data_IF_359231109668
#
_entry.id   IF_359231109668
#
_cell.length_a   1.000
_cell.length_b   1.000
_cell.length_c   1.000
_cell.angle_alpha   90.00
_cell.angle_beta   90.00
_cell.angle_gamma   90.00
#
_symmetry.space_group_name_H-M   'P 1'
#
loop_
_entity.id
_entity.type
_entity.pdbx_description
1 polymer ?
#
# COMPACT_ATOMS: atom_id res chain seq x y z
N UNK A 1 25.30 -26.35 -16.64
CA UNK A 1 25.59 -24.95 -17.05
C UNK A 1 24.21 -24.12 -18.41
N UNK A 2 23.68 -24.61 -19.17
CA UNK A 2 22.96 -24.04 -19.64
C UNK A 2 22.05 -23.55 -18.91
N UNK A 3 21.23 -23.54 -18.03
CA UNK A 3 19.99 -23.17 -16.98
C UNK A 3 20.96 -21.78 -16.16
N UNK A 4 22.26 -21.70 -15.73
CA UNK A 4 22.65 -20.39 -15.32
C UNK A 4 22.53 -19.31 -16.46
N UNK A 5 22.96 -20.12 -17.71
CA UNK A 5 23.17 -18.46 -19.10
C UNK A 5 21.59 -18.48 -19.37
N UNK A 6 20.59 -19.11 -19.14
CA UNK A 6 19.47 -18.76 -19.34
C UNK A 6 18.86 -17.80 -18.20
N UNK A 7 18.94 -18.05 -17.01
CA UNK A 7 18.43 -17.17 -15.63
C UNK A 7 19.61 -15.57 -15.71
N UNK A 8 20.50 -15.90 -16.05
CA UNK A 8 21.10 -14.95 -16.58
C UNK A 8 20.92 -13.70 -17.39
N UNK A 9 20.11 -14.38 -18.57
CA UNK A 9 19.59 -13.50 -20.04
C UNK A 9 18.41 -13.00 -19.26
N UNK A 10 17.57 -14.13 -18.42
CA UNK A 10 16.07 -13.22 -18.16
C UNK A 10 16.68 -12.23 -16.97
N UNK A 11 17.32 -11.88 -16.39
CA UNK A 11 17.74 -10.68 -14.73
C UNK A 11 17.64 -9.76 -15.91
N UNK A 12 19.10 -10.29 -16.94
CA UNK A 12 19.08 -8.73 -17.88
C UNK A 12 18.34 -8.53 -18.61
N UNK A 13 17.30 -9.37 -18.75
CA UNK A 13 16.30 -9.00 -19.80
C UNK A 13 14.97 -8.42 -18.59
N UNK A 14 14.72 -8.39 -17.40
CA UNK A 14 14.11 -8.00 -16.44
C UNK A 14 14.72 -6.70 -16.28
N UNK A 15 16.14 -6.61 -15.80
CA UNK A 15 16.73 -5.28 -15.91
C UNK A 15 16.29 -4.15 -16.99
N UNK A 16 16.74 -5.04 -18.33
CA UNK A 16 16.62 -4.31 -19.58
C UNK A 16 15.00 -3.48 -19.45
N UNK A 17 14.15 -3.94 -19.18
CA UNK A 17 12.63 -3.92 -18.96
C UNK A 17 12.47 -2.55 -17.98
N UNK A 18 13.28 -2.50 -17.06
CA UNK A 18 13.71 -1.13 -16.20
C UNK A 18 13.74 -0.52 -17.38
N UNK A 19 12.55 0.72 -17.68
CA UNK A 19 12.87 1.70 -18.56
C UNK A 19 14.08 2.66 -17.71
N UNK A 20 14.95 2.98 -18.60
CA UNK A 20 16.20 4.12 -18.35
C UNK A 20 15.65 5.86 -17.55
N UNK A 21 14.44 5.56 -17.53
CA UNK A 21 13.54 6.89 -17.15
C UNK A 21 13.42 6.93 -15.15
N UNK A 22 14.00 5.81 -14.52
CA UNK A 22 14.57 5.73 -13.01
C UNK A 22 15.42 6.29 -12.65
N UNK A 23 16.23 7.04 -13.73
CA UNK A 23 17.42 8.48 -13.59
C UNK A 23 17.07 9.82 -13.04
N UNK A 24 15.96 9.91 -13.47
CA UNK A 24 14.92 11.26 -13.26
C UNK A 24 14.67 11.37 -11.58
N UNK A 25 15.22 11.59 -10.73
CA UNK A 25 15.16 12.40 -9.41
C UNK A 25 14.64 11.00 -8.46
N UNK A 26 15.01 10.80 -7.57
CA UNK A 26 15.06 9.89 -6.91
C UNK A 26 14.38 10.96 -5.30
N UNK A 27 13.40 11.51 -5.78
CA UNK A 27 12.65 12.15 -4.43
C UNK A 27 11.97 11.00 -3.26
N UNK A 28 12.13 11.61 -2.52
CA UNK A 28 11.61 10.13 -0.70
C UNK A 28 10.53 10.02 -0.69
N UNK A 29 9.43 10.96 -2.17
CA UNK A 29 8.37 10.83 -2.03
C UNK A 29 7.85 9.07 -2.66
N UNK A 30 7.42 8.11 -1.78
CA UNK A 30 6.46 7.33 -1.87
C UNK A 30 5.48 7.06 -2.40
N UNK A 31 4.27 8.30 -2.61
CA UNK A 31 3.15 8.41 -3.51
C UNK A 31 3.37 9.54 -3.57
N UNK A 32 2.02 10.29 -4.92
CA UNK A 32 2.50 11.25 -5.22
C UNK A 32 0.67 11.34 -5.78
N UNK A 33 -0.55 11.89 -4.68
CA UNK A 33 -1.43 12.13 -5.05
C UNK A 33 -2.17 13.63 -4.12
N UNK A 34 -3.07 14.18 -4.19
CA UNK A 34 -3.15 14.92 -3.22
C UNK A 34 -4.53 14.81 -2.66
N UNK A 35 -4.62 13.24 -2.71
CA UNK A 35 -5.32 12.75 -1.85
C UNK A 35 -5.00 12.20 -0.36
N UNK A 36 -3.57 12.30 -0.31
CA UNK A 36 -2.74 12.04 0.89
C UNK A 36 -2.53 13.27 1.50
N UNK A 37 -3.14 14.21 1.21
CA UNK A 37 -2.69 15.60 1.91
C UNK A 37 -3.49 15.71 3.78
N UNK A 38 -3.91 14.76 3.52
CA UNK A 38 -5.01 14.89 4.93
C UNK A 38 -4.56 13.04 5.43
N UNK A 39 -4.70 12.84 7.12
CA UNK A 39 -4.40 12.01 7.88
C UNK A 39 -3.08 11.16 7.27
N UNK A 40 -3.19 10.09 7.40
CA UNK A 40 -1.87 9.15 7.06
C UNK A 40 -1.26 9.13 5.90
N UNK A 41 -2.35 9.29 4.93
CA UNK A 41 -1.96 9.40 3.43
C UNK A 41 -3.07 8.16 2.44
N UNK A 42 -1.68 7.89 1.60
CA UNK A 42 -2.67 6.59 0.75
C UNK A 42 -2.54 5.46 1.36
N UNK A 43 -3.22 4.33 1.93
CA UNK A 43 -2.99 2.83 2.30
C UNK A 43 -2.70 2.40 1.29
N UNK A 44 -1.02 1.85 1.72
CA UNK A 44 -1.19 0.26 0.33
C UNK A 44 -1.59 -0.54 0.14
N UNK A 45 -1.66 -1.51 -0.62
CA UNK A 45 -2.43 -2.77 -0.72
C UNK A 45 -2.30 -3.43 -0.44
N UNK A 46 -2.49 -4.34 0.81
CA UNK A 46 -1.50 -5.29 1.86
C UNK A 46 -1.79 -6.67 1.04
N UNK A 47 -0.67 -7.35 1.49
CA UNK A 47 -0.74 -9.00 0.83
C UNK A 47 0.54 -9.07 -0.32
N UNK A 48 1.38 -10.44 -0.28
CA UNK A 48 2.46 -10.54 -1.18
C UNK A 48 1.67 -10.02 -2.44
N UNK A 49 2.76 -10.42 -3.35
CA UNK A 49 2.69 -10.14 -4.81
C UNK A 49 1.75 -11.23 -5.64
N UNK A 50 1.69 -12.51 -4.86
CA UNK A 50 0.59 -13.71 -5.44
C UNK A 50 -0.51 -13.23 -5.34
N UNK A 51 -0.65 -12.57 -4.33
CA UNK A 51 -2.53 -12.17 -3.20
C UNK A 51 -2.59 -10.84 -4.51
N UNK A 52 -1.85 -9.63 -4.50
CA UNK A 52 -2.22 -8.80 -5.07
C UNK A 52 -2.53 -9.01 -7.22
N UNK A 53 -1.95 -10.07 -7.26
CA UNK A 53 -1.77 -9.91 -8.77
C UNK A 53 -3.59 -10.59 -9.09
N UNK A 54 -3.96 -11.44 -7.78
CA UNK A 54 -5.22 -12.11 -7.70
C UNK A 54 -6.24 -10.72 -7.01
N UNK A 55 -6.61 -9.26 -7.35
CA UNK A 55 -7.09 -8.17 -7.04
C UNK A 55 -6.80 -7.84 -5.22
N UNK A 56 -5.88 -9.00 -4.86
CA UNK A 56 -5.44 -8.80 -3.33
C UNK A 56 -6.41 -9.53 -2.24
N UNK A 57 -6.74 -10.77 -2.87
CA UNK A 57 -7.30 -11.73 -2.16
C UNK A 57 -6.41 -12.63 -1.59
N UNK A 58 -6.91 -12.92 0.02
CA UNK A 58 -6.11 -13.54 0.59
C UNK A 58 -6.78 -14.01 1.71
N UNK A 59 -7.79 -13.33 2.59
CA UNK A 59 -8.60 -13.83 3.82
C UNK A 59 -8.81 -14.68 4.38
N UNK A 60 -9.27 -15.90 3.07
CA UNK A 60 -9.30 -17.07 3.05
C UNK A 60 -8.42 -17.92 2.43
N UNK A 61 -7.56 -17.23 1.49
CA UNK A 61 -6.56 -17.95 1.47
C UNK A 61 -5.33 -18.73 2.33
N UNK A 62 -5.30 -20.12 1.87
CA UNK A 62 -4.47 -21.20 2.45
C UNK A 62 -3.45 -21.88 1.54
N UNK A 63 -2.79 -21.45 1.20
CA UNK A 63 -1.11 -21.82 0.49
C UNK A 63 0.09 -22.15 1.46
N UNK A 64 0.90 -23.65 0.44
CA UNK A 64 1.81 -23.74 1.20
C UNK A 64 3.00 -23.38 0.27
N UNK A 65 2.95 -22.12 -0.90
CA UNK A 65 3.91 -21.63 -1.42
C UNK A 65 3.72 -20.07 -1.25
N UNK A 66 3.12 -19.59 -0.66
CA UNK A 66 2.48 -17.67 -0.53
C UNK A 66 2.45 -17.57 1.10
N UNK A 67 3.04 -16.53 1.87
CA UNK A 67 3.09 -15.97 2.99
C UNK A 67 1.98 -15.22 2.68
N UNK A 68 0.91 -16.11 3.90
CA UNK A 68 -0.02 -14.55 4.27
C UNK A 68 -0.46 -13.80 5.03
N UNK A 69 -0.56 -12.68 4.57
CA UNK A 69 -0.49 -11.19 5.56
C UNK A 69 -1.76 -11.08 5.69
N UNK A 70 -2.94 -11.08 5.44
CA UNK A 70 -3.98 -10.51 5.57
C UNK A 70 -4.75 -11.65 6.44
N UNK A 71 -4.57 -13.14 7.10
CA UNK A 71 -5.29 -13.81 7.97
C UNK A 71 -3.96 -14.47 8.98
N UNK A 72 -3.93 -13.97 10.17
CA UNK A 72 -3.16 -15.23 10.62
C UNK A 72 -3.07 -15.71 11.13
N UNK A 73 -4.36 -16.82 11.10
CA UNK A 73 -4.49 -18.21 10.75
C UNK A 73 -4.17 -18.86 9.97
N UNK A 74 -3.69 -18.35 8.80
CA UNK A 74 -2.98 -19.48 7.69
C UNK A 74 -1.62 -19.48 8.00
N UNK A 75 -0.90 -18.96 8.86
CA UNK A 75 0.30 -19.37 9.21
C UNK A 75 0.75 -21.07 9.56
N UNK A 76 -1.19 -21.69 10.20
CA UNK A 76 -0.80 -22.58 10.78
C UNK A 76 -0.80 -23.77 9.55
N UNK A 77 -0.80 -23.35 8.03
CA UNK A 77 -0.54 -24.53 6.89
C UNK A 77 0.33 -24.91 6.25
N UNK A 78 1.38 -24.28 7.17
CA UNK A 78 2.99 -24.22 7.07
C UNK A 78 3.45 -25.94 6.97
N UNK A 79 3.93 -26.30 5.99
CA UNK A 79 4.31 -27.57 6.58
C UNK A 79 5.63 -28.01 7.22
N UNK A 80 5.70 -29.22 7.82
CA UNK A 80 6.90 -29.13 9.28
C UNK A 80 7.90 -29.02 8.45
N UNK A 81 9.37 -28.44 9.14
CA UNK A 81 10.49 -28.47 8.26
C UNK A 81 10.50 -27.67 6.97
N UNK A 82 9.88 -26.57 7.01
CA UNK A 82 9.74 -26.14 5.48
C UNK A 82 9.66 -24.44 5.97
N UNK A 83 10.39 -23.58 5.55
CA UNK A 83 10.71 -21.94 5.56
C UNK A 83 9.80 -21.31 4.87
N UNK A 84 9.12 -20.56 4.29
CA UNK A 84 8.85 -19.96 3.62
C UNK A 84 8.98 -18.01 3.45
N UNK A 85 10.01 -17.39 2.79
CA UNK A 85 10.29 -16.16 2.64
C UNK A 85 9.70 -15.44 1.68
N UNK A 86 9.12 -14.37 1.68
CA UNK A 86 8.83 -13.45 0.02
C UNK A 86 9.43 -12.19 0.87
N UNK A 87 10.01 -11.41 -0.67
CA UNK A 87 10.28 -10.00 -0.88
C UNK A 87 9.98 -9.24 -2.04
N UNK A 88 9.43 -8.69 -1.91
CA UNK A 88 8.81 -7.99 -3.13
C UNK A 88 9.45 -6.49 -3.61
N UNK A 89 9.34 -5.97 -4.58
CA UNK A 89 9.77 -4.64 -5.02
C UNK A 89 8.91 -3.95 -6.15
N UNK A 90 8.46 -2.94 -6.03
CA UNK A 90 7.13 -2.36 -6.95
C UNK A 90 7.67 -1.34 -7.42
N UNK A 91 7.80 -0.42 -8.85
CA UNK A 91 6.97 0.85 -9.01
C UNK A 91 6.02 1.05 -9.51
N UNK A 92 5.57 2.65 -9.38
CA UNK A 92 4.27 3.11 -9.92
C UNK A 92 4.42 4.18 -10.56
N UNK A 93 3.40 4.25 -11.75
CA UNK A 93 3.18 5.66 -12.40
C UNK A 93 2.31 5.83 -11.93
N UNK A 94 1.75 7.23 -10.81
CA UNK A 94 0.90 8.15 -11.40
C UNK A 94 0.37 9.17 -12.16
N UNK A 95 -0.56 8.97 -12.76
CA UNK A 95 -1.05 10.31 -13.85
C UNK A 95 -2.46 11.13 -13.13
N UNK A 96 -2.08 12.37 -12.91
CA UNK A 96 -3.54 13.40 -12.19
C UNK A 96 -3.66 13.97 -12.99
N UNK A 97 -4.94 13.86 -12.98
CA UNK A 97 -5.77 15.16 -14.13
C UNK A 97 -6.68 16.02 -13.11
N UNK A 98 -6.53 17.54 -13.68
CA UNK A 98 -7.83 17.74 -13.51
C UNK A 98 -8.36 18.52 -14.07
N UNK A 99 -9.79 19.24 -14.23
CA UNK A 99 -10.41 20.03 -14.96
C UNK A 99 -10.79 21.09 -14.49
N UNK A 100 -10.61 22.41 -14.27
CA UNK A 100 -11.38 23.52 -13.92
C UNK A 100 -11.40 25.02 -15.19
N UNK A 101 -13.07 24.89 -14.75
CA UNK A 101 -13.12 26.13 -15.80
C UNK A 101 -12.98 26.12 -17.20
N UNK A 102 -12.87 24.56 -17.63
CA UNK A 102 -12.50 24.43 -18.81
C UNK A 102 -11.35 24.38 -19.59
N UNK A 103 -10.49 24.72 -18.20
CA UNK A 103 -8.81 24.03 -18.94
C UNK A 103 -8.48 23.02 -18.56
N UNK A 104 -7.77 21.80 -18.84
CA UNK A 104 -7.57 20.78 -17.99
C UNK A 104 -6.21 20.63 -17.77
N UNK A 105 -5.69 20.51 -17.07
CA UNK A 105 -3.98 20.10 -16.72
C UNK A 105 -3.93 18.71 -15.75
N UNK A 106 -2.58 18.25 -16.36
CA UNK A 106 -2.13 17.10 -15.92
C UNK A 106 -0.61 16.62 -14.95
N UNK A 107 -0.74 16.31 -14.40
CA UNK A 107 0.90 15.74 -14.20
C UNK A 107 0.96 14.12 -14.08
N UNK A 108 2.20 13.73 -14.29
CA UNK A 108 2.88 12.35 -14.13
C UNK A 108 4.52 12.34 -13.27
N UNK A 109 4.25 11.42 -12.09
CA UNK A 109 5.28 10.77 -11.15
C UNK A 109 5.40 9.65 -11.12
N UNK A 110 6.57 9.27 -10.94
CA UNK A 110 7.30 7.38 -10.61
C UNK A 110 7.63 7.40 -9.21
N UNK A 111 7.12 6.73 -9.04
CA UNK A 111 7.97 6.35 -7.39
C UNK A 111 8.16 4.78 -7.42
N UNK A 112 9.24 4.29 -6.43
CA UNK A 112 9.44 3.03 -6.53
C UNK A 112 10.18 2.93 -5.49
N UNK A 113 9.74 1.74 -4.48
CA UNK A 113 9.63 1.42 -3.43
C UNK A 113 9.97 -0.27 -3.16
N UNK A 114 10.59 -0.62 -1.76
CA UNK A 114 9.65 -2.24 -1.49
C UNK A 114 8.28 -2.68 -1.10
N UNK A 115 7.96 -3.33 -0.97
CA UNK A 115 6.43 -3.76 -0.79
C UNK A 115 5.81 -4.74 0.45
N UNK A 116 6.57 -5.95 0.08
CA UNK A 116 7.43 -6.31 1.47
C UNK A 116 8.21 -7.60 1.54
N UNK A 117 8.44 -7.70 2.51
CA UNK A 117 9.30 -8.58 3.73
C UNK A 117 8.86 -9.30 4.12
N UNK A 118 8.46 -10.55 4.03
CA UNK A 118 7.52 -11.69 4.97
C UNK A 118 8.48 -13.06 5.27
N UNK A 119 7.95 -13.55 6.42
CA UNK A 119 8.63 -15.33 6.49
C UNK A 119 7.35 -15.80 6.92
N UNK A 120 7.07 -16.86 6.73
CA UNK A 120 6.53 -17.91 7.95
C UNK A 120 6.97 -19.15 7.65
N UNK A 121 6.99 -20.11 9.51
CA UNK A 121 8.03 -20.53 9.33
C UNK A 121 6.77 -21.68 10.86
N UNK A 122 6.43 -23.21 10.34
CA UNK A 122 6.37 -23.71 11.74
C UNK A 122 7.10 -23.82 12.59
N UNK A 123 6.46 -23.52 14.12
CA UNK A 123 6.68 -23.77 15.57
C UNK A 123 6.88 -24.72 16.14
N UNK A 124 6.01 -25.66 16.03
CA UNK A 124 5.41 -26.74 16.33
C UNK A 124 4.32 -27.34 15.62
N UNK A 125 3.89 -28.90 15.63
CA UNK A 125 2.49 -29.37 14.90
C UNK A 125 1.42 -28.38 14.56
N UNK A 126 1.27 -28.33 13.61
CA UNK A 126 0.40 -27.47 13.88
C UNK A 126 0.08 -25.97 13.96
N UNK A 127 1.30 -25.49 14.63
CA UNK A 127 1.57 -23.82 14.71
C UNK A 127 2.72 -23.33 13.92
N UNK A 128 2.06 -22.51 13.68
CA UNK A 128 3.02 -21.57 12.53
C UNK A 128 3.35 -19.94 13.31
N UNK A 129 4.25 -19.80 12.86
CA UNK A 129 4.95 -18.49 13.00
C UNK A 129 4.87 -17.43 11.24
N UNK A 130 4.23 -16.56 11.30
CA UNK A 130 4.48 -15.94 10.66
C UNK A 130 5.04 -14.07 10.81
N UNK A 131 5.79 -13.76 9.98
CA UNK A 131 6.39 -11.99 10.36
C UNK A 131 6.43 -11.32 8.87
N UNK A 132 5.75 -10.68 8.87
CA UNK A 132 6.03 -9.28 7.77
C UNK A 132 6.49 -7.95 8.24
N UNK A 133 7.59 -7.24 7.23
CA UNK A 133 7.42 -5.89 7.22
C UNK A 133 6.95 -5.44 5.80
N UNK A 134 6.14 -3.98 6.32
CA UNK A 134 5.18 -3.88 4.83
C UNK A 134 5.54 -2.31 5.02
N UNK A 135 5.17 -1.76 4.06
CA UNK A 135 4.47 0.16 4.28
C UNK A 135 3.14 -0.13 4.15
N UNK A 136 2.65 0.39 5.15
CA UNK A 136 1.11 0.38 5.65
C UNK A 136 0.61 1.80 4.32
N UNK A 137 0.79 3.29 4.92
CA UNK A 137 0.56 4.19 3.93
C UNK A 137 1.62 4.91 3.52
N UNK A 138 1.53 6.06 2.45
CA UNK A 138 2.69 7.20 1.99
C UNK A 138 1.64 7.91 1.85
N UNK A 139 2.53 9.06 2.27
CA UNK A 139 2.30 10.62 1.88
C UNK A 139 3.07 10.98 0.71
N UNK A 140 2.86 11.38 0.14
CA UNK A 140 3.00 12.08 -1.22
C UNK A 140 2.31 13.29 -1.91
N UNK A 141 2.66 14.62 -1.70
CA UNK A 141 1.79 15.68 -2.56
C UNK A 141 2.80 16.84 -2.68
N UNK A 142 2.35 17.66 -3.47
CA UNK A 142 3.29 19.47 -3.93
C UNK A 142 1.96 19.96 -4.84
N UNK A 143 0.97 21.07 -4.24
CA UNK A 143 0.24 21.72 -4.12
C UNK A 143 0.49 23.42 -4.56
N UNK A 144 0.12 24.22 -5.66
CA UNK A 144 0.60 25.26 -5.51
C UNK A 144 -0.35 26.08 -5.95
N UNK A 145 -0.77 27.22 -5.26
CA UNK A 145 -1.57 27.90 -5.97
C UNK A 145 -1.01 29.70 -5.39
N UNK A 146 -2.04 30.53 -6.37
CA UNK A 146 -1.74 31.88 -5.80
C UNK A 146 -3.04 32.21 -5.70
N UNK A 147 -2.70 33.69 -4.72
CA UNK A 147 -3.30 34.43 -4.67
C UNK A 147 -3.22 36.13 -5.68
N UNK A 148 -3.50 36.69 -6.36
CA UNK A 148 -3.77 37.96 -6.46
C UNK A 148 -4.28 39.06 -5.73
N UNK A 149 -3.80 40.06 -6.42
CA UNK A 149 -4.02 41.53 -5.70
C UNK A 149 -5.27 41.91 -5.61
N UNK A 150 -6.05 42.06 -4.45
CA UNK A 150 -7.49 42.60 -4.66
C UNK A 150 -7.57 43.86 -3.69
N UNK A 151 -7.56 45.23 -4.54
CA UNK A 151 -7.99 46.60 -4.39
C UNK A 151 -8.52 46.85 -3.75
N UNK A 152 -9.44 46.00 -3.10
CA UNK A 152 -10.45 46.59 -2.44
C UNK A 152 -10.67 45.48 -0.36
N UNK A 153 -9.14 44.84 -0.30
CA UNK A 153 -8.33 44.22 0.28
C UNK A 153 -7.48 45.33 1.29
N UNK A 154 -7.87 46.01 2.07
CA UNK A 154 -6.60 47.36 2.68
C UNK A 154 -5.65 46.36 3.07
N UNK A 155 -5.80 45.08 3.71
CA UNK A 155 -4.73 44.54 4.75
C UNK A 155 -3.34 43.82 3.11
N UNK A 156 -4.01 43.91 1.78
CA UNK A 156 -2.60 43.71 1.13
C UNK A 156 -1.67 44.95 0.76
N UNK A 157 -1.93 45.71 0.89
CA UNK A 157 -0.88 47.12 0.96
C UNK A 157 -0.49 46.85 -0.55
N UNK A 158 1.06 46.73 -0.47
CA UNK A 158 2.63 46.64 -1.95
C UNK A 158 2.15 45.33 -2.23
N UNK A 159 1.60 44.40 -1.65
CA UNK A 159 1.70 43.08 -2.53
C UNK A 159 0.89 42.69 -3.04
N UNK A 160 1.79 42.27 -4.38
CA UNK A 160 0.88 42.10 -5.84
C UNK A 160 0.48 40.77 -5.66
N UNK A 161 0.98 39.89 -5.39
CA UNK A 161 0.50 38.34 -4.96
C UNK A 161 1.50 37.42 -4.32
N UNK A 162 0.53 36.54 -3.42
CA UNK A 162 0.94 36.20 -2.62
C UNK A 162 1.33 34.17 -3.70
N UNK A 163 2.04 33.68 -3.22
CA UNK A 163 2.51 31.95 -3.54
C UNK A 163 2.36 31.11 -2.46
N UNK A 164 1.22 30.25 -2.39
CA UNK A 164 1.24 29.13 -1.33
C UNK A 164 1.75 27.59 -1.89
N UNK A 165 2.61 27.41 -1.66
CA UNK A 165 3.21 26.24 -1.86
C UNK A 165 2.86 24.84 -0.44
N UNK A 166 2.10 24.06 -0.64
CA UNK A 166 1.98 22.81 -0.05
C UNK A 166 2.68 21.66 -0.25
N UNK A 167 3.36 21.07 0.69
CA UNK A 167 4.27 19.71 0.10
C UNK A 167 3.97 18.87 1.43
N UNK A 168 3.80 17.51 1.23
CA UNK A 168 3.75 17.01 2.12
C UNK A 168 4.49 15.72 1.46
N UNK A 169 5.33 14.86 2.36
CA UNK A 169 5.78 13.68 2.20
C UNK A 169 5.96 12.98 3.56
N UNK A 170 6.41 11.08 3.40
CA UNK A 170 6.48 10.52 4.48
C UNK A 170 5.92 9.01 4.58
N UNK A 171 5.93 8.36 5.16
CA UNK A 171 5.87 6.86 5.32
C UNK A 171 5.12 6.49 6.57
N UNK A 172 4.52 5.30 6.65
CA UNK A 172 4.01 4.64 7.80
C UNK A 172 4.24 3.25 7.37
N UNK A 173 5.37 2.86 8.19
CA UNK A 173 5.58 1.09 7.99
C UNK A 173 4.74 0.32 9.01
N UNK A 174 4.50 -0.80 8.88
CA UNK A 174 4.11 -1.90 9.61
C UNK A 174 4.83 -3.30 9.76
N UNK A 175 5.32 -3.51 11.09
CA UNK A 175 5.86 -4.95 11.37
C UNK A 175 4.52 -5.73 12.10
N UNK A 176 4.28 -6.93 11.44
CA UNK A 176 3.69 -7.58 12.01
C UNK A 176 4.83 -9.07 12.74
N UNK A 177 4.29 -9.60 13.29
CA UNK A 177 3.99 -11.03 14.20
C UNK A 177 3.22 -12.01 14.71
N UNK A 178 2.72 -12.90 14.04
CA UNK A 178 1.68 -13.79 14.23
C UNK A 178 2.09 -14.80 14.31
N UNK A 179 0.88 -16.14 15.11
CA UNK A 179 1.14 -17.27 15.38
C UNK A 179 -0.56 -17.67 14.78
N UNK A 180 -0.48 -18.78 14.07
CA UNK A 180 -1.78 -19.48 13.52
C UNK A 180 -1.66 -20.53 14.04
N UNK A 181 -3.01 -21.50 14.78
CA UNK A 181 -2.88 -22.78 15.09
C UNK A 181 -3.85 -23.30 14.86
N UNK A 182 -3.96 -24.62 14.04
CA UNK A 182 -4.96 -25.32 13.89
C UNK A 182 -5.16 -26.48 14.75
N UNK A 183 -6.47 -25.88 15.46
CA UNK A 183 -6.89 -26.66 17.14
C UNK A 183 -7.79 -27.58 16.78
N UNK A 184 -8.25 -27.83 15.29
CA UNK A 184 -9.44 -29.05 15.16
C UNK A 184 -8.58 -29.27 13.81
N UNK A 185 -9.23 -30.46 13.32
CA UNK A 185 -8.81 -30.54 11.84
C UNK A 185 -9.45 -29.50 10.62
N UNK A 186 -8.73 -29.16 9.96
CA UNK A 186 -9.22 -28.06 8.85
C UNK A 186 -9.81 -26.93 9.62
N UNK A 187 -9.64 -26.55 10.85
CA UNK A 187 -10.16 -25.19 11.86
C UNK A 187 -8.92 -24.71 12.43
N UNK A 188 -8.56 -23.53 11.79
CA UNK A 188 -7.66 -22.73 12.21
C UNK A 188 -7.72 -21.45 12.93
N UNK A 189 -7.13 -20.92 14.09
CA UNK A 189 -7.12 -19.55 14.62
C UNK A 189 -6.04 -19.09 14.26
N UNK A 190 -5.82 -17.62 14.85
CA UNK A 190 -4.83 -17.17 14.81
C UNK A 190 -4.96 -15.36 15.48
N UNK A 191 -3.41 -14.73 16.15
CA UNK A 191 -3.48 -13.78 16.33
C UNK A 191 -2.33 -13.30 16.06
N UNK A 192 -2.54 -11.71 16.04
CA UNK A 192 -0.83 -10.95 15.64
C UNK A 192 -0.80 -9.76 15.95
N UNK A 193 0.22 -9.17 16.39
CA UNK A 193 0.88 -8.02 16.85
C UNK A 193 1.19 -7.13 15.55
N UNK A 194 1.06 -6.07 15.37
CA UNK A 194 1.23 -4.93 14.36
C UNK A 194 1.40 -3.81 14.98
N UNK A 195 3.08 -3.75 14.51
CA UNK A 195 3.37 -2.02 14.57
C UNK A 195 3.84 -1.31 13.96
N UNK A 196 3.18 -0.25 14.28
CA UNK A 196 3.11 1.22 12.86
C UNK A 196 4.27 2.13 13.52
N UNK A 197 5.18 2.22 12.22
CA UNK A 197 5.87 3.15 13.13
C UNK A 197 6.29 4.56 11.65
N UNK A 198 6.65 5.37 11.75
CA UNK A 198 6.84 6.32 10.43
C UNK A 198 6.92 7.73 11.08
N UNK A 199 7.34 8.70 10.23
CA UNK A 199 6.97 9.73 10.28
C UNK A 199 5.96 10.60 9.12
N UNK A 200 5.45 11.93 9.00
CA UNK A 200 4.96 12.15 7.94
C UNK A 200 5.84 13.77 8.15
N UNK A 201 6.06 14.83 7.18
CA UNK A 201 6.39 15.97 6.89
C UNK A 201 5.23 16.43 6.44
N UNK A 202 5.09 17.82 6.66
CA UNK A 202 4.17 18.68 5.88
C UNK A 202 4.67 20.02 6.21
N UNK A 203 5.34 20.57 4.74
CA UNK A 203 5.64 21.88 4.43
C UNK A 203 4.65 23.05 4.12
N UNK A 204 4.45 24.09 4.55
CA UNK A 204 3.55 25.13 3.88
C UNK A 204 4.81 26.44 3.79
N UNK A 205 4.89 26.78 2.67
CA UNK A 205 5.78 27.87 2.37
C UNK A 205 4.48 28.96 1.88
N UNK A 206 4.60 30.34 2.64
CA UNK A 206 3.72 31.37 2.02
C UNK A 206 5.44 32.77 1.19
N UNK A 207 4.95 32.68 -0.68
CA UNK A 207 5.76 33.45 -0.63
C UNK A 207 5.27 34.71 -1.48
N UNK A 208 5.22 35.90 -0.28
CA UNK A 208 4.51 37.32 -1.08
C UNK A 208 5.63 37.91 -2.20
N UNK A 209 5.19 38.54 -2.99
CA UNK A 209 5.61 39.39 -4.41
C UNK A 209 5.15 40.75 -4.45
N UNK A 210 5.87 41.34 -4.23
CA UNK A 210 5.19 43.05 -4.47
C UNK A 210 4.59 43.30 -5.92
N UNK A 211 3.73 44.85 -5.55
CA UNK A 211 3.12 45.35 -7.02
C UNK A 211 4.55 45.85 -7.98
N UNK A 212 4.96 46.43 -7.21
CA UNK A 212 6.21 47.17 -8.01
C UNK A 212 7.54 47.12 -8.24
N UNK A 213 8.15 45.30 -7.53
CA UNK A 213 9.27 45.42 -7.89
C UNK A 213 9.73 45.91 -6.31
N UNK A 214 9.22 46.97 -5.74
CA UNK A 214 10.33 47.60 -4.47
C UNK A 214 9.16 47.08 -3.51
N UNK A 215 9.66 46.30 -2.67
CA UNK A 215 9.65 45.85 -1.36
C UNK A 215 10.27 44.39 -1.38
N UNK A 216 11.06 44.23 -0.18
CA UNK A 216 10.98 42.88 0.16
C UNK A 216 10.74 42.17 1.34
N UNK A 217 9.32 41.64 0.81
CA UNK A 217 8.74 40.45 1.71
C UNK A 217 9.48 39.40 2.06
N UNK A 218 9.03 38.76 2.97
CA UNK A 218 10.10 37.74 3.41
C UNK A 218 8.90 36.43 3.76
N UNK A 219 9.34 35.27 2.71
CA UNK A 219 8.52 34.24 3.15
C UNK A 219 8.58 33.24 4.17
N UNK A 220 7.61 32.70 4.66
CA UNK A 220 7.33 32.09 5.56
C UNK A 220 7.30 30.66 5.43
N UNK A 221 7.77 29.75 6.26
CA UNK A 221 7.51 28.31 6.03
C UNK A 221 6.82 27.63 7.56
N UNK A 222 5.82 27.10 7.54
CA UNK A 222 5.42 26.48 8.70
C UNK A 222 5.86 24.73 8.45
N UNK A 223 6.28 23.81 9.14
CA UNK A 223 6.69 22.39 9.22
C UNK A 223 6.12 21.46 10.47
N UNK A 224 5.25 21.25 9.50
CA UNK A 224 4.49 20.14 10.95
C UNK A 224 5.31 18.22 10.77
N UNK A 225 6.04 18.11 11.37
CA UNK A 225 6.27 16.50 11.61
C UNK A 225 5.04 15.90 12.41
N UNK A 226 4.99 14.99 11.72
CA UNK A 226 3.75 13.73 12.71
C UNK A 226 4.76 12.59 12.93
N UNK A 227 5.14 12.32 14.38
CA UNK A 227 6.01 10.88 14.77
C UNK A 227 5.10 9.81 14.89
N UNK A 228 5.22 8.53 14.36
CA UNK A 228 4.29 7.44 14.52
C UNK A 228 4.64 6.81 15.30
N UNK A 229 4.20 6.05 16.46
CA UNK A 229 4.74 4.83 17.29
C UNK A 229 3.28 4.37 17.73
N UNK A 230 2.80 3.40 17.43
CA UNK A 230 1.88 2.33 18.07
C UNK A 230 1.75 1.28 18.18
N UNK A 231 1.24 0.48 18.69
CA UNK A 231 0.81 -1.26 18.53
C UNK A 231 -0.63 -1.00 18.41
N UNK A 232 -0.76 -2.38 17.22
CA UNK A 232 -2.34 -3.04 17.16
C UNK A 232 -2.12 -4.61 17.21
N UNK A 233 -3.18 -5.19 17.53
CA UNK A 233 -4.14 -6.14 17.19
C UNK A 233 -4.89 -7.08 15.92
N UNK A 234 -4.13 -7.94 15.47
CA UNK A 234 -5.15 -9.15 14.19
C UNK A 234 -5.69 -10.31 15.29
N UNK A 235 -6.89 -10.38 14.55
CA UNK A 235 -7.30 -11.97 14.98
C UNK A 235 -7.61 -12.42 13.82
N UNK A 236 -7.95 -13.94 13.95
CA UNK A 236 -8.50 -14.63 12.49
C UNK A 236 -8.74 -16.24 12.57
N UNK A 237 -9.20 -16.20 11.67
CA UNK A 237 -10.02 -18.04 11.68
C UNK A 237 -9.97 -18.21 10.08
N UNK A 238 -9.68 -19.81 10.22
CA UNK A 238 -10.22 -19.89 8.78
C UNK A 238 -10.84 -21.78 8.71
N UNK A 239 -11.57 -21.81 7.72
CA UNK A 239 -11.99 -23.38 7.85
C UNK A 239 -11.73 -23.76 6.48
N UNK A 240 -11.25 -24.56 6.58
CA UNK A 240 -10.97 -25.81 5.10
C UNK A 240 -11.03 -26.70 5.23
N UNK A 241 -12.69 -27.42 4.66
CA UNK A 241 -13.29 -28.18 4.71
C UNK A 241 -12.58 -29.09 3.17
N UNK A 242 -12.20 -30.33 3.33
CA UNK A 242 -11.35 -30.60 2.09
C UNK A 242 -12.90 -31.33 1.10
N UNK A 243 -13.54 -31.18 0.21
CA UNK A 243 -15.04 -31.63 -0.63
C UNK A 243 -14.30 -33.02 -1.20
N UNK A 244 -13.29 -33.06 -1.85
CA UNK A 244 -12.30 -33.74 -2.75
C UNK A 244 -11.02 -34.29 -2.26
N UNK A 245 -9.72 -35.34 -2.73
CA UNK A 245 -8.89 -35.40 -2.46
C UNK A 245 -7.70 -34.06 -3.31
N UNK A 246 -8.94 -33.51 -4.23
CA UNK A 246 -8.52 -32.52 -5.47
C UNK A 246 -9.08 -31.23 -4.84
N UNK A 247 -9.98 -30.90 -4.26
CA UNK A 247 -10.83 -29.49 -4.37
C UNK A 247 -11.08 -29.49 -2.55
N UNK A 248 -10.15 -28.29 -2.47
CA UNK A 248 -10.23 -27.91 -0.82
C UNK A 248 -11.34 -26.26 -0.87
N UNK A 249 -12.30 -26.09 0.19
CA UNK A 249 -12.80 -24.93 0.30
C UNK A 249 -12.40 -24.41 1.67
N UNK A 250 -12.09 -23.27 1.24
CA UNK A 250 -11.47 -22.22 2.74
C UNK A 250 -12.24 -20.79 3.00
N UNK A 251 -13.19 -21.34 4.22
CA UNK A 251 -13.86 -19.57 3.99
C UNK A 251 -12.74 -19.25 5.84
N UNK A 252 -12.57 -18.25 5.31
CA UNK A 252 -11.83 -17.54 6.29
C UNK A 252 -12.37 -15.89 6.74
N UNK A 253 -12.01 -15.45 8.10
CA UNK A 253 -12.10 -13.94 8.64
C UNK A 253 -11.25 -13.54 9.10
N UNK A 254 -10.91 -12.24 9.06
CA UNK A 254 -9.90 -11.52 10.21
C UNK A 254 -10.54 -10.22 10.54
N UNK A 255 -9.82 -9.83 11.74
CA UNK A 255 -10.41 -8.23 12.11
C UNK A 255 -8.94 -7.85 13.10
N UNK A 256 -8.91 -6.59 12.53
CA UNK A 256 -7.98 -5.61 12.57
C UNK A 256 -8.69 -4.88 13.82
N UNK A 257 -7.95 -4.69 15.02
CA UNK A 257 -8.63 -4.05 16.63
C UNK A 257 -8.20 -2.56 16.22
N UNK A 258 -7.69 -1.93 15.15
CA UNK A 258 -7.84 -0.38 15.08
C UNK A 258 -7.35 0.07 16.46
N UNK A 259 -7.89 1.44 15.78
CA UNK A 259 -7.49 2.36 17.78
C UNK A 259 -6.93 3.77 17.59
N UNK A 260 -6.20 4.46 18.53
CA UNK A 260 -5.46 5.41 18.18
C UNK A 260 -4.09 4.93 18.05
N UNK A 261 -3.49 6.13 17.50
CA UNK A 261 -2.54 6.40 16.66
C UNK A 261 -1.48 7.74 17.29
N UNK A 262 -2.21 8.22 18.28
CA UNK A 262 -1.90 9.38 18.59
C UNK A 262 -0.01 10.12 18.33
N UNK A 263 -0.49 10.73 16.99
CA UNK A 263 1.26 10.82 16.62
C UNK A 263 1.66 12.12 17.60
N UNK A 264 3.04 12.07 17.48
CA UNK A 264 3.51 13.33 18.28
C UNK A 264 3.72 14.28 17.54
N UNK A 265 2.97 15.44 16.99
CA UNK A 265 3.48 16.65 16.29
C UNK A 265 3.88 17.70 16.47
N UNK A 266 5.21 17.44 16.11
CA UNK A 266 5.87 19.25 16.35
C UNK A 266 6.04 20.29 15.23
N UNK A 267 5.24 21.02 15.36
CA UNK A 267 5.10 22.65 15.06
C UNK A 267 6.11 23.82 14.81
N UNK A 268 6.53 23.94 13.77
CA UNK A 268 7.45 25.02 13.81
C UNK A 268 7.37 26.16 12.58
N UNK A 269 7.33 27.42 12.79
CA UNK A 269 7.22 28.44 11.92
C UNK A 269 8.74 29.09 12.09
N UNK A 270 8.95 29.45 10.14
CA UNK A 270 10.08 30.44 9.88
C UNK A 270 9.94 31.38 9.56
N UNK A 271 10.75 32.65 9.67
CA UNK A 271 10.78 33.88 8.45
C UNK A 271 11.62 33.79 7.77
N UNK A 272 11.51 34.04 6.73
CA UNK A 272 13.21 33.74 5.67
C UNK A 272 13.39 32.45 5.34
N UNK A 273 14.59 32.07 5.62
CA UNK A 273 15.00 30.49 5.77
C UNK A 273 15.10 29.90 6.37
N UNK A 274 14.51 29.15 6.21
CA UNK A 274 14.21 27.40 7.12
C UNK A 274 15.42 27.37 8.12
N UNK A 275 16.48 28.03 8.30
CA UNK A 275 17.84 27.60 9.19
C UNK A 275 18.68 29.04 9.44
N UNK A 276 17.63 30.17 9.34
CA UNK A 276 17.92 31.37 10.19
C UNK A 276 17.63 31.44 11.22
N UNK A 277 15.79 30.83 11.22
CA UNK A 277 15.42 31.72 12.81
C UNK A 277 13.71 31.12 12.57
N UNK A 278 13.84 30.52 13.74
CA UNK A 278 12.56 29.74 14.36
C UNK A 278 11.83 30.86 15.09
N UNK A 279 10.70 31.10 14.59
CA UNK A 279 9.82 32.11 15.39
C UNK A 279 9.30 31.36 16.30
N UNK A 280 8.62 30.26 16.07
CA UNK A 280 8.02 29.40 16.81
C UNK A 280 8.22 27.98 16.77
N UNK A 281 7.95 27.01 18.19
CA UNK A 281 8.16 25.56 17.87
C UNK A 281 7.03 25.20 19.12
N UNK A 282 6.07 24.45 18.46
CA UNK A 282 5.35 24.19 19.70
C UNK A 282 5.14 22.34 19.33
N UNK A 283 4.96 21.40 20.02
CA UNK A 283 4.98 20.01 20.40
C UNK A 283 3.45 19.45 21.06
N UNK A 284 2.65 18.98 19.72
CA UNK A 284 1.63 18.71 20.56
C UNK A 284 1.38 17.13 20.40
N UNK A 285 0.33 16.60 21.09
CA UNK A 285 -0.37 15.24 20.93
C UNK A 285 -1.45 15.36 19.82
N UNK A 286 -1.66 14.82 18.65
CA UNK A 286 -3.07 15.07 18.04
C UNK A 286 -3.68 13.26 17.95
N UNK A 287 -5.18 13.79 18.04
CA UNK A 287 -5.90 12.16 17.93
C UNK A 287 -6.07 11.86 16.29
N UNK A 288 -5.29 10.89 16.00
CA UNK A 288 -5.72 10.10 14.99
C UNK A 288 -5.58 8.38 14.80
N UNK A 289 -6.50 7.67 14.52
CA UNK A 289 -7.62 7.09 14.47
C UNK A 289 -7.27 5.96 13.22
N UNK A 290 -6.45 4.46 13.70
CA UNK A 290 -6.18 3.97 12.58
C UNK A 290 -7.88 3.12 12.08
N UNK A 291 -8.60 2.59 11.21
CA UNK A 291 -9.91 2.37 11.82
C UNK A 291 -9.95 0.76 12.10
N UNK A 292 -11.15 0.01 12.71
CA UNK A 292 -10.91 -1.39 12.37
C UNK A 292 -11.42 -1.94 11.53
N UNK A 293 -10.95 -3.14 11.46
CA UNK A 293 -11.31 -3.89 9.69
C UNK A 293 -11.97 -5.24 10.41
N UNK A 294 -12.70 -5.62 9.53
CA UNK A 294 -13.33 -6.60 9.46
C UNK A 294 -13.69 -7.14 7.49
N UNK A 295 -12.72 -8.13 7.66
CA UNK A 295 -12.28 -8.95 6.33
C UNK A 295 -12.76 -10.54 6.36
N UNK A 296 -13.63 -10.34 5.37
CA UNK A 296 -14.22 -12.61 5.20
C UNK A 296 -14.19 -12.32 3.67
N UNK A 297 -13.56 -14.09 3.52
CA UNK A 297 -13.20 -14.13 1.97
C UNK A 297 -13.68 -16.07 2.25
N UNK A 298 -13.29 -15.92 0.73
CA UNK A 298 -13.59 -17.55 0.50
C UNK A 298 -12.94 -17.97 -0.93
N UNK A 299 -12.17 -18.97 -0.29
CA UNK A 299 -11.01 -19.11 -1.52
C UNK A 299 -11.39 -20.73 -1.89
N UNK A 300 -11.66 -21.26 -3.18
CA UNK A 300 -11.77 -22.56 -3.59
C UNK A 300 -10.18 -22.94 -4.37
N UNK A 301 -9.57 -23.83 -4.18
CA UNK A 301 -8.54 -24.40 -4.89
C UNK A 301 -9.03 -25.79 -5.75
N UNK A 302 -8.62 -26.30 -6.44
CA UNK A 302 -8.06 -26.89 -7.13
C UNK A 302 -6.59 -27.45 -7.66
N UNK A 303 -6.32 -28.92 -8.23
CA UNK A 303 -4.99 -29.00 -8.77
C UNK A 303 -4.68 -27.82 -9.92
N UNK A 304 -5.36 -27.39 -10.87
CA UNK A 304 -5.01 -26.31 -11.77
C UNK A 304 -5.76 -24.82 -11.33
N UNK A 305 -6.69 -25.18 -10.66
CA UNK A 305 -7.71 -23.65 -10.47
C UNK A 305 -7.54 -23.30 -8.78
N UNK A 306 -7.23 -21.73 -8.70
CA UNK A 306 -8.09 -21.15 -7.37
C UNK A 306 -8.74 -19.75 -7.99
N UNK A 307 -9.95 -19.64 -7.12
CA UNK A 307 -10.43 -18.53 -6.73
C UNK A 307 -10.85 -18.28 -5.66
N UNK A 308 -10.61 -16.83 -5.69
CA UNK A 308 -10.98 -16.23 -4.21
C UNK A 308 -11.80 -14.97 -4.37
N UNK A 309 -12.75 -14.95 -3.37
CA UNK A 309 -13.73 -13.60 -2.94
C UNK A 309 -12.94 -12.99 -1.66
N UNK A 310 -12.74 -11.68 -1.48
CA UNK A 310 -12.78 -11.29 -0.30
C UNK A 310 -13.75 -9.95 -0.33
N UNK A 311 -14.06 -9.64 0.71
CA UNK A 311 -15.28 -8.56 1.05
C UNK A 311 -14.10 -7.67 2.39
N UNK A 312 -13.93 -6.72 2.54
CA UNK A 312 -13.56 -5.76 3.88
C UNK A 312 -13.84 -4.63 3.52
N UNK A 313 -14.14 -4.56 5.32
CA UNK A 313 -15.01 -3.29 5.46
C UNK A 313 -13.80 -2.65 6.65
N UNK A 314 -13.82 -1.28 6.50
CA UNK A 314 -12.98 -0.52 7.84
C UNK A 314 -14.05 1.04 7.99
N UNK A 315 -13.78 0.53 9.31
CA UNK A 315 -14.62 2.16 9.95
C UNK A 315 -13.74 3.15 10.33
N UNK A 316 -13.81 3.98 9.13
CA UNK A 316 -12.90 5.37 9.40
C UNK A 316 -13.84 6.25 9.50
N UNK A 317 -15.14 6.30 9.62
CA UNK A 317 -16.14 7.29 10.66
C UNK A 317 -15.60 7.77 11.75
N UNK A 318 -14.85 6.73 12.64
CA UNK A 318 -14.46 6.91 13.96
C UNK A 318 -13.35 8.20 13.90
N UNK A 319 -12.41 8.35 12.45
CA UNK A 319 -11.07 9.27 12.69
C UNK A 319 -11.69 10.37 12.14
N UNK A 320 -13.06 11.21 12.26
CA UNK A 320 -13.79 12.50 11.89
C UNK A 320 -13.90 13.32 13.20
N UNK A 321 -12.89 12.98 14.20
CA UNK A 321 -12.99 13.29 16.26
C UNK A 321 -11.87 14.52 15.97
N UNK A 322 -11.45 14.83 14.91
CA UNK A 322 -10.45 16.32 15.15
C UNK A 322 -10.58 16.75 13.94
N UNK A 323 -11.54 18.50 13.81
CA UNK A 323 -11.17 19.14 13.14
C UNK A 323 -11.65 18.95 11.83
N UNK A 324 -12.97 20.03 11.57
CA UNK A 324 -13.53 19.97 9.73
C UNK A 324 -11.85 20.62 8.87
N UNK A 325 -11.13 19.26 8.25
CA UNK A 325 -10.37 19.29 7.04
C UNK A 325 -11.49 20.03 5.94
N UNK A 326 -10.90 21.30 5.42
CA UNK A 326 -10.94 22.11 4.37
C UNK A 326 -9.89 21.89 3.75
N UNK A 327 -10.34 21.67 2.22
CA UNK A 327 -8.98 21.73 0.95
C UNK A 327 -9.42 22.91 -0.04
N UNK A 328 -9.08 23.03 -0.33
CA UNK A 328 -8.98 24.00 -1.30
C UNK A 328 -8.53 23.81 -3.12
N UNK A 329 -9.48 23.86 -4.27
CA UNK A 329 -9.38 23.32 -5.43
C UNK A 329 -9.34 24.32 -6.49
N UNK A 330 -8.55 24.65 -7.24
CA UNK A 330 -8.47 25.66 -8.72
C UNK A 330 -7.63 26.73 -8.20
N UNK A 331 -7.63 27.80 -8.74
CA UNK A 331 -6.61 28.73 -8.98
C UNK A 331 -7.15 30.51 -9.09
N UNK A 332 -7.12 31.76 -8.98
CA UNK A 332 -8.22 33.17 -8.51
C UNK A 332 -9.34 32.52 -8.08
N UNK A 333 -9.84 33.67 -9.36
CA UNK A 333 -11.15 33.73 -9.02
C UNK A 333 -12.24 32.03 -9.31
N UNK A 334 -11.21 30.96 -9.73
CA UNK A 334 -12.01 29.93 -10.00
C UNK A 334 -11.80 28.56 -8.70
N UNK A 335 -11.67 29.72 -7.55
CA UNK A 335 -11.56 28.61 -6.62
C UNK A 335 -12.15 28.16 -5.16
N UNK A 336 -12.48 26.91 -5.23
CA UNK A 336 -13.38 26.40 -4.58
C UNK A 336 -13.13 25.81 -3.36
N UNK A 337 -13.64 25.69 -2.08
CA UNK A 337 -13.10 25.43 -1.02
C UNK A 337 -13.89 24.29 -1.13
N UNK A 338 -13.56 23.20 -0.20
CA UNK A 338 -14.46 21.51 -0.16
C UNK A 338 -13.89 21.03 1.09
N UNK A 339 -15.28 20.21 1.89
CA UNK A 339 -15.20 19.91 2.90
C UNK A 339 -14.37 18.17 2.93
N UNK A 340 -13.77 18.22 3.72
CA UNK A 340 -12.79 16.92 3.55
C UNK A 340 -13.52 16.32 5.24
N UNK A 341 -14.20 15.10 4.63
CA UNK A 341 -14.38 14.26 6.30
C UNK A 341 -14.13 12.40 5.89
N UNK A 342 -13.87 12.19 6.67
CA UNK A 342 -13.81 10.20 6.94
C UNK A 342 -14.97 9.51 6.85
N UNK A 343 -15.30 8.52 5.70
CA UNK A 343 -16.44 7.31 5.50
C UNK A 343 -15.97 6.37 5.68
N UNK A 344 -16.94 5.27 6.18
CA UNK A 344 -16.56 4.19 6.38
C UNK A 344 -16.67 3.37 4.70
N UNK A 345 -15.10 2.38 4.40
CA UNK A 345 -15.38 1.85 3.01
C UNK A 345 -15.38 0.47 3.03
N UNK A 346 -16.11 0.27 2.16
CA UNK A 346 -16.00 -1.08 1.65
C UNK A 346 -15.36 -1.26 0.68
N UNK A 347 -14.38 -2.30 0.51
CA UNK A 347 -13.83 -2.94 -0.97
C UNK A 347 -14.29 -4.76 -1.20
N UNK A 348 -14.51 -4.71 -2.58
CA UNK A 348 -14.98 -6.25 -2.89
C UNK A 348 -13.78 -6.48 -3.73
N UNK A 349 -13.24 -7.74 -3.63
CA UNK A 349 -11.63 -8.34 -4.91
C UNK A 349 -12.36 -9.92 -4.70
N UNK A 350 -12.03 -9.97 -5.97
CA UNK A 350 -12.11 -10.99 -6.67
C UNK A 350 -10.67 -11.19 -7.47
N UNK A 351 -10.21 -12.53 -7.05
CA UNK A 351 -9.02 -13.21 -8.01
C UNK A 351 -8.94 -14.44 -8.52
N UNK A 352 -8.36 -14.94 -9.66
CA UNK A 352 -8.20 -16.39 -9.67
C UNK A 352 -6.50 -16.33 -10.29
N UNK A 353 -6.36 -17.77 -10.22
CA UNK A 353 -5.14 -18.47 -10.48
C UNK A 353 -5.33 -19.54 -11.36
N UNK A 354 -4.42 -19.65 -12.43
CA UNK A 354 -4.24 -20.90 -13.51
C UNK A 354 -3.24 -21.41 -13.13
N UNK A 355 -3.05 -23.24 -12.95
CA UNK A 355 -1.28 -23.28 -13.23
C UNK A 355 -1.71 -24.52 -14.12
N UNK A 356 -1.35 -24.54 -15.44
CA UNK A 356 -1.83 -25.39 -16.46
C UNK A 356 -1.39 -27.16 -16.11
N UNK A 357 0.04 -26.92 -15.59
CA UNK A 357 0.40 -28.37 -14.89
C UNK A 357 1.65 -28.15 -14.07
N UNK A 358 2.01 -28.07 -12.63
CA UNK A 358 2.92 -27.97 -11.95
C UNK A 358 4.29 -29.02 -12.08
N UNK A 359 4.02 -30.26 -12.66
CA UNK A 359 4.80 -30.79 -13.18
C UNK A 359 5.31 -31.30 -14.16
N UNK A 360 5.14 -29.97 -15.07
CA UNK A 360 5.11 -30.29 -16.89
C UNK A 360 6.47 -30.52 -16.84
N UNK A 361 7.25 -31.69 -17.23
CA UNK A 361 8.54 -31.85 -17.59
C UNK A 361 9.13 -31.58 -18.94
N UNK A 362 7.97 -31.09 -20.13
CA UNK A 362 8.14 -31.04 -21.64
C UNK A 362 8.23 -29.34 -21.50
N UNK A 363 7.16 -28.69 -20.98
CA UNK A 363 6.94 -27.43 -21.15
C UNK A 363 6.99 -26.42 -20.32
N UNK A 364 8.19 -25.63 -19.84
CA UNK A 364 8.54 -25.02 -18.96
C UNK A 364 6.93 -23.96 -18.72
N UNK A 365 6.26 -23.42 -19.72
CA UNK A 365 5.00 -22.36 -19.32
C UNK A 365 4.09 -22.86 -18.69
N UNK A 366 3.99 -23.88 -19.21
CA UNK A 366 2.96 -25.14 -18.86
C UNK A 366 3.37 -25.05 -16.78
N UNK A 367 4.22 -24.55 -16.24
CA UNK A 367 4.31 -24.73 -15.00
C UNK A 367 3.89 -23.47 -14.26
N UNK A 368 4.02 -22.32 -14.73
CA UNK A 368 3.50 -21.15 -14.51
C UNK A 368 2.43 -20.82 -13.87
N UNK A 369 2.46 -19.70 -12.97
CA UNK A 369 0.66 -19.41 -12.03
C UNK A 369 0.53 -18.40 -12.73
N UNK A 370 -0.63 -18.46 -13.43
CA UNK A 370 -0.99 -16.96 -14.67
C UNK A 370 -1.99 -16.51 -13.08
N UNK A 371 -2.06 -15.07 -13.14
CA UNK A 371 -3.01 -14.99 -12.04
C UNK A 371 -3.88 -13.53 -12.97
N UNK A 372 -5.12 -13.03 -12.40
CA UNK A 372 -5.90 -12.25 -12.77
C UNK A 372 -6.72 -11.52 -11.41
N UNK A 373 -6.97 -10.44 -11.49
CA UNK A 373 -8.24 -9.66 -10.12
C UNK A 373 -8.78 -8.31 -10.30
N UNK A 374 -9.23 -8.78 -9.57
CA UNK A 374 -10.40 -6.86 -9.67
C UNK A 374 -10.75 -7.03 -8.64
N UNK A 375 -10.38 -5.27 -8.29
CA UNK A 375 -10.84 -4.86 -6.41
C UNK A 375 -11.81 -3.78 -7.23
N UNK A 376 -12.77 -3.05 -6.52
CA UNK A 376 -14.20 -2.10 -6.51
C UNK A 376 -14.16 -1.60 -5.14
N UNK A 377 -14.27 -0.39 -4.55
CA UNK A 377 -14.31 0.63 -3.59
C UNK A 377 -14.41 1.39 -3.32
N UNK A 378 -14.54 2.00 -2.42
CA UNK A 378 -14.57 3.51 -2.56
C UNK A 378 -13.59 3.68 -1.14
N UNK A 379 -13.56 5.65 -1.75
CA UNK A 379 -11.70 5.76 -0.58
C UNK A 379 -12.37 6.21 0.68
N UNK A 380 -11.73 6.37 1.73
CA UNK A 380 -11.64 6.19 2.85
C UNK A 380 -12.23 8.01 3.23
N UNK A 381 -12.45 9.18 2.30
CA UNK A 381 -12.52 10.27 2.23
C UNK A 381 -13.49 10.49 1.26
N UNK A 382 -14.74 11.42 2.05
CA UNK A 382 -16.00 12.03 1.33
C UNK A 382 -15.55 13.65 1.03
N UNK A 383 -15.46 14.26 0.03
CA UNK A 383 -15.09 16.19 -0.80
C UNK A 383 -16.84 16.17 -0.72
N UNK A 384 -17.37 17.17 0.24
CA UNK A 384 -18.12 17.92 0.21
C UNK A 384 -19.16 16.88 0.47
N UNK A 385 -19.48 15.57 0.97
CA UNK A 385 -20.59 14.45 1.01
C UNK A 385 -20.31 13.53 0.13
N UNK A 386 -19.62 14.19 -1.48
CA UNK A 386 -19.42 12.78 -2.37
C UNK A 386 -18.34 12.12 -1.80
N UNK A 387 -18.76 10.37 -2.26
CA UNK A 387 -17.56 9.46 -1.86
C UNK A 387 -17.06 9.10 -3.71
N UNK A 388 -15.84 9.55 -3.40
CA UNK A 388 -14.65 8.63 -4.14
C UNK A 388 -15.03 7.45 -4.43
N UNK A 389 -15.36 6.64 -5.93
CA UNK A 389 -14.93 5.08 -6.37
C UNK A 389 -14.02 5.50 -6.55
N UNK A 390 -13.14 4.25 -6.41
CA UNK A 390 -11.64 3.83 -6.91
C UNK A 390 -12.00 2.21 -7.70
N UNK A 391 -11.20 1.55 -8.45
CA UNK A 391 -11.44 0.39 -9.06
C UNK A 391 -10.03 -0.21 -9.27
N UNK A 392 -9.11 -1.25 -8.95
CA UNK A 392 -7.94 -1.72 -9.76
C UNK A 392 -7.76 -3.38 -10.24
N UNK A 393 -7.63 -3.74 -12.09
CA UNK A 393 -7.52 -4.40 -12.37
C UNK A 393 -5.96 -4.79 -12.24
N UNK A 394 -5.96 -6.08 -12.25
CA UNK A 394 -4.65 -7.03 -11.67
C UNK A 394 -4.41 -7.85 -12.34
N UNK A 395 -2.75 -8.56 -12.92
CA UNK A 395 -2.74 -9.32 -13.84
C UNK A 395 -1.09 -10.16 -13.12
N UNK A 396 -0.68 -11.16 -13.10
CA UNK A 396 0.75 -11.52 -12.92
C UNK A 396 0.64 -12.90 -13.04
N UNK A 397 2.29 -13.08 -13.08
CA UNK A 397 2.45 -14.73 -13.41
C UNK A 397 3.72 -14.97 -12.31
N UNK A 398 3.80 -16.63 -11.87
CA UNK A 398 4.44 -16.67 -10.96
C UNK A 398 5.34 -17.60 -11.64
N UNK A 399 6.43 -17.19 -12.06
CA UNK A 399 7.37 -18.57 -12.47
C UNK A 399 8.44 -19.78 -11.33
N UNK A 400 8.07 -20.68 -11.49
CA UNK A 400 8.56 -21.75 -10.42
C UNK A 400 10.45 -21.40 -11.21
N UNK A 401 10.65 -21.56 -10.14
CA UNK A 401 12.71 -21.31 -10.07
C UNK A 401 12.88 -23.00 -8.94
N UNK A 402 13.91 -23.74 -9.33
CA UNK A 402 14.93 -24.30 -9.02
C UNK A 402 15.71 -23.97 -7.92
N UNK A 403 15.47 -23.04 -6.73
CA UNK A 403 16.44 -22.40 -6.10
C UNK A 403 16.67 -22.82 -4.49
N UNK A 404 17.04 -23.86 -4.28
CA UNK A 404 16.96 -24.45 -2.67
C UNK A 404 15.36 -25.53 -2.81
N UNK A 405 14.61 -25.57 -3.50
CA UNK A 405 13.73 -26.09 -3.57
C UNK A 405 12.69 -25.74 -4.56
N UNK A 406 11.52 -25.48 -3.97
CA UNK A 406 10.38 -24.92 -5.04
C UNK A 406 10.34 -23.51 -4.67
N UNK A 407 10.91 -22.50 -5.40
CA UNK A 407 10.81 -21.21 -5.55
C UNK A 407 10.23 -20.07 -6.32
N UNK A 408 9.77 -19.73 -6.49
CA UNK A 408 9.13 -18.38 -7.61
C UNK A 408 9.50 -17.27 -8.14
N UNK A 409 9.64 -16.66 -8.90
CA UNK A 409 10.22 -15.30 -9.05
C UNK A 409 8.00 -15.04 -9.73
N UNK A 410 7.65 -13.82 -9.17
CA UNK A 410 6.70 -13.50 -9.38
C UNK A 410 6.42 -12.27 -9.81
N UNK A 411 5.65 -11.91 -10.84
CA UNK A 411 5.76 -10.80 -11.30
C UNK A 411 4.20 -10.65 -11.69
N UNK A 412 3.87 -8.90 -11.50
CA UNK A 412 2.59 -8.26 -11.63
C UNK A 412 2.49 -7.17 -11.91
N UNK A 413 1.49 -6.67 -12.45
CA UNK A 413 0.90 -5.36 -13.15
C UNK A 413 -0.40 -5.03 -12.47
N UNK A 414 -0.88 -3.59 -12.28
CA UNK A 414 -1.74 -3.43 -11.57
C UNK A 414 -2.19 -2.37 -12.50
N UNK A 415 -3.62 -1.62 -12.82
CA UNK A 415 -4.09 -0.63 -13.25
C UNK A 415 -5.34 -0.38 -12.42
N UNK A 416 -4.64 1.00 -12.01
CA UNK A 416 -6.14 1.74 -10.89
C UNK A 416 -6.86 3.32 -11.01
N UNK A 417 -8.07 3.56 -10.97
CA UNK A 417 -8.70 4.52 -11.05
C UNK A 417 -8.96 5.23 -9.82
N UNK A 418 -9.21 6.41 -9.44
CA UNK A 418 -9.78 7.27 -8.07
C UNK A 418 -10.41 8.12 -8.82
N UNK A 419 -11.53 8.91 -7.72
CA UNK A 419 -12.04 9.51 -7.86
C UNK A 419 -12.65 9.75 -9.80
N UNK A 420 -13.07 9.12 -10.28
CA UNK A 420 -13.65 9.01 -11.83
C UNK A 420 -15.19 9.79 -11.59
N UNK A 421 -16.08 9.03 -10.68
CA UNK A 421 -17.01 9.64 -10.56
C UNK A 421 -17.83 11.20 -10.64
N UNK A 422 -16.93 11.61 -9.46
CA UNK A 422 -17.26 13.01 -8.91
C UNK A 422 -15.90 14.11 -9.33
N UNK A 423 -15.23 13.54 -9.61
CA UNK A 423 -13.71 14.44 -10.00
C UNK A 423 -14.08 16.00 -10.27
N UNK A 424 -14.95 15.77 -11.31
CA UNK A 424 -15.49 17.13 -12.83
C UNK A 424 -16.30 17.86 -11.50
N UNK A 425 -17.23 17.72 -11.04
CA UNK A 425 -18.32 18.03 -10.09
C UNK A 425 -18.17 18.82 -9.30
N UNK A 426 -16.70 18.40 -8.66
CA UNK A 426 -16.39 19.08 -7.14
C UNK A 426 -15.07 19.52 -7.45
N UNK A 427 -14.52 19.45 -8.71
CA UNK A 427 -13.15 20.59 -9.41
C UNK A 427 -12.44 19.49 -8.75
N UNK A 428 -12.31 18.04 -8.17
CA UNK A 428 -11.03 17.50 -7.48
C UNK A 428 -10.57 16.84 -8.84
N UNK A 429 -9.15 15.89 -8.33
CA UNK A 429 -7.96 15.40 -9.54
C UNK A 429 -8.54 14.02 -9.53
N UNK A 430 -8.58 13.70 -10.80
CA UNK A 430 -9.04 12.36 -11.13
C UNK A 430 -7.32 11.69 -11.20
N UNK A 431 -7.29 10.65 -10.55
CA UNK A 431 -5.86 9.78 -10.39
C UNK A 431 -5.82 7.94 -11.09
N UNK A 432 -5.58 8.25 -12.37
CA UNK A 432 -4.90 7.01 -12.83
C UNK A 432 -3.98 6.25 -12.08
N UNK A 433 -3.31 5.03 -11.85
CA UNK A 433 -2.18 5.12 -11.38
C UNK A 433 -1.83 3.07 -12.17
N UNK A 434 -0.56 3.18 -12.74
CA UNK A 434 -0.01 1.64 -12.82
C UNK A 434 1.19 1.10 -12.37
N UNK A 435 1.18 -0.07 -11.90
CA UNK A 435 2.35 -0.66 -10.97
C UNK A 435 2.90 -1.85 -11.62
N UNK A 436 3.95 -1.62 -11.33
CA UNK A 436 4.40 -3.26 -12.04
C UNK A 436 5.55 -3.31 -10.87
N UNK A 437 5.14 -4.45 -10.29
CA UNK A 437 5.94 -4.65 -9.28
C UNK A 437 6.56 -6.42 -9.71
N UNK A 438 7.67 -6.77 -8.88
CA UNK A 438 8.64 -7.91 -9.03
C UNK A 438 8.74 -8.84 -7.49
N UNK A 439 8.05 -9.98 -7.32
CA UNK A 439 8.76 -10.33 -6.04
C UNK A 439 9.39 -11.79 -6.42
N UNK A 440 10.01 -12.26 -5.16
CA UNK A 440 10.87 -13.38 -4.28
C UNK A 440 9.97 -14.06 -4.09
N UNK A 441 9.89 -15.50 -4.04
CA UNK A 441 9.30 -16.43 -3.01
C UNK A 441 10.01 -17.61 -3.05
N UNK A 442 11.15 -17.89 -2.16
CA UNK A 442 11.63 -18.90 -1.53
C UNK A 442 11.34 -19.40 -0.50
N UNK A 443 10.99 -20.57 -1.24
CA UNK A 443 10.64 -21.95 -0.27
C UNK A 443 12.06 -22.96 -0.02
N UNK A 444 12.13 -23.00 1.36
CA UNK A 444 12.87 -24.38 1.82
C UNK A 444 12.01 -25.21 2.28
N UNK A 445 11.72 -26.75 1.89
CA UNK A 445 11.34 -27.74 2.52
C UNK A 445 12.36 -28.70 2.71
N UNK A 446 11.46 -29.89 3.18
CA UNK A 446 12.90 -31.05 3.38
C UNK A 446 12.50 -31.30 2.12
N UNK A 447 13.67 -31.33 1.49
CA UNK A 447 14.24 -32.45 0.23
C UNK A 447 14.13 -33.52 0.60
N UNK A 448 13.79 -34.67 -0.52
CA UNK A 448 13.89 -36.19 -0.34
C UNK A 448 15.15 -36.49 0.53
N UNK A 449 16.15 -35.93 0.38
CA UNK A 449 17.74 -36.11 0.54
C UNK A 449 17.90 -35.40 2.27
N UNK A 450 16.86 -35.15 2.87
CA UNK A 450 16.93 -34.99 4.80
C UNK A 450 17.87 -33.58 5.16
N UNK A 451 18.40 -32.94 4.45
CA UNK A 451 18.97 -31.85 4.41
C UNK A 451 17.91 -30.28 4.91
N UNK A 452 17.95 -30.02 6.19
CA UNK A 452 17.46 -29.12 6.54
C UNK A 452 17.97 -27.91 7.05
N UNK A 453 17.87 -26.54 6.89
CA UNK A 453 18.22 -25.33 7.11
C UNK A 453 19.05 -25.16 8.31
N UNK A 454 18.13 -26.28 9.86
CA UNK A 454 18.93 -26.46 11.08
C UNK A 454 19.24 -27.26 11.55
N UNK A 455 19.57 -28.56 10.60
CA UNK A 455 19.92 -30.04 10.96
C UNK A 455 21.44 -29.61 10.51
N UNK A 456 21.89 -30.06 11.43
CA UNK A 456 23.79 -30.42 10.75
C UNK A 456 23.57 -31.62 10.06
N UNK A 457 24.57 -31.87 8.95
CA UNK A 457 24.27 -32.52 8.22
C UNK A 457 25.22 -33.92 8.80
N UNK A 458 24.72 -35.21 9.05
CA UNK A 458 25.47 -36.50 9.52
C UNK A 458 26.17 -36.73 8.68
N UNK A 459 27.60 -36.21 8.89
CA UNK A 459 28.41 -37.35 7.65
C UNK A 459 28.03 -38.27 8.26
N UNK A 460 28.26 -39.43 7.75
CA UNK A 460 28.29 -41.13 8.04
C UNK A 460 29.84 -41.88 7.51
#
# INVERSE_FOLDING_TARGET
>A
MQVKNTLIKLLVAAAALFPAAVWAQTSSINAFSPYTMYGIGELNTPGTLPMRSMGGVGVAMRSTGVVNLLNPAAYSSIPQKTFLFNFGLEGQNYYNSQTVAGQSKSTAYNTFNFHDIAFQMPVARKLGLGFSLTPYSSVGYRTKYYHEYDPSDPVWGNVGRVQYNYEGEGDVTEVKLGLGWEVFKNFSVGVAAQYYWGSIDRTFTMTPTAITGEGNYTSSVGLDNYSISSVKGQVGVQWSPVLTQKRILTIGAAFDIGGDLNPEVTKRIYVGDIYNTTVKGDTTHLKMVLPRQLSAGIYYQTAKWAVGVDYAYQNWGDSNTATEMTGVSGSGDARTSYEVAYTNTSTFKVGVEYTPSRYDVRSFLKRWSYRAGFRYGYHNQTFNGDRLAQYAVTAGFGIPVKLWAISSIDVGVEYGRRGYNVAERVGLVRQQYFKFAVGFTLFAGAQENGEYWFSRPKYD
#
